data_IF_803515713374
#
_entry.id   IF_803515713374
#
_cell.length_a   1.000
_cell.length_b   1.000
_cell.length_c   1.000
_cell.angle_alpha   90.00
_cell.angle_beta   90.00
_cell.angle_gamma   90.00
#
_symmetry.space_group_name_H-M   'P 1'
#
loop_
_entity.id
_entity.type
_entity.pdbx_description
1 polymer ?
#
# COMPACT_ATOMS: atom_id res chain seq x y z
N UNK A 1 -17.68 -12.09 47.99
CA UNK A 1 -18.40 -12.09 46.61
C UNK A 1 -17.23 -12.22 45.58
N UNK A 2 -17.60 -13.60 44.87
CA UNK A 2 -17.15 -14.11 43.86
C UNK A 2 -17.89 -13.87 42.66
N UNK A 3 -17.26 -13.15 41.60
CA UNK A 3 -17.71 -13.40 40.45
C UNK A 3 -17.87 -14.34 39.41
N UNK A 4 -19.09 -15.22 39.52
CA UNK A 4 -19.23 -16.06 38.22
C UNK A 4 -18.87 -15.84 36.92
N UNK A 5 -18.10 -16.93 36.13
CA UNK A 5 -18.00 -16.93 34.90
C UNK A 5 -19.20 -17.14 33.60
N UNK A 6 -18.96 -16.49 33.15
CA UNK A 6 -20.10 -16.63 32.06
C UNK A 6 -19.79 -17.95 31.04
N UNK A 7 -20.57 -18.81 31.39
CA UNK A 7 -20.05 -19.94 30.53
C UNK A 7 -21.54 -19.97 29.45
N UNK A 8 -20.96 -20.26 27.87
CA UNK A 8 -22.13 -20.46 26.73
C UNK A 8 -21.51 -20.73 25.85
N UNK A 9 -22.40 -22.18 26.14
CA UNK A 9 -22.03 -23.46 25.33
C UNK A 9 -22.13 -23.15 23.62
N UNK A 10 -21.54 -23.91 23.00
CA UNK A 10 -21.59 -23.28 21.26
C UNK A 10 -22.50 -24.43 21.07
N UNK A 11 -23.89 -24.11 20.10
CA UNK A 11 -24.64 -24.48 19.38
C UNK A 11 -24.06 -25.39 18.42
N UNK A 12 -24.22 -27.08 18.49
CA UNK A 12 -23.89 -27.98 16.99
C UNK A 12 -24.91 -28.68 16.77
N UNK A 13 -24.90 -28.50 15.23
CA UNK A 13 -25.78 -29.32 14.40
C UNK A 13 -26.92 -28.70 13.91
N UNK A 14 -27.64 -28.73 13.38
CA UNK A 14 -27.44 -29.81 11.92
C UNK A 14 -28.68 -29.04 10.82
N UNK A 15 -27.72 -29.35 9.58
CA UNK A 15 -29.01 -28.93 8.35
C UNK A 15 -28.27 -28.71 7.21
N UNK A 16 -28.15 -30.05 6.15
CA UNK A 16 -28.20 -30.24 4.74
C UNK A 16 -28.94 -29.19 4.09
N UNK A 17 -28.60 -28.05 3.30
CA UNK A 17 -29.10 -28.03 2.40
C UNK A 17 -28.39 -27.21 1.34
N UNK A 18 -28.53 -28.36 0.09
CA UNK A 18 -27.37 -28.13 -0.99
C UNK A 18 -28.48 -26.72 -1.46
N UNK A 19 -27.91 -25.46 -1.47
CA UNK A 19 -28.73 -24.58 -2.03
C UNK A 19 -27.66 -24.47 -3.47
N UNK A 20 -28.37 -25.00 -4.75
CA UNK A 20 -27.71 -25.09 -5.86
C UNK A 20 -28.15 -23.37 -6.32
N UNK A 21 -26.93 -22.99 -5.99
CA UNK A 21 -26.64 -21.69 -6.36
C UNK A 21 -26.28 -21.25 -8.14
N UNK A 22 -27.91 -20.95 -8.13
CA UNK A 22 -28.05 -20.13 -9.32
C UNK A 22 -26.87 -19.66 -10.07
N UNK A 23 -25.77 -19.64 -10.71
CA UNK A 23 -24.51 -19.41 -11.39
C UNK A 23 -24.85 -18.13 -12.40
N UNK A 24 -25.64 -16.71 -11.25
CA UNK A 24 -25.46 -15.18 -11.95
C UNK A 24 -24.27 -15.83 -12.64
N UNK A 25 -24.59 -15.03 -13.83
CA UNK A 25 -22.69 -14.92 -14.86
C UNK A 25 -22.42 -14.25 -13.90
N UNK A 26 -21.19 -14.16 -13.25
CA UNK A 26 -19.93 -12.98 -12.57
C UNK A 26 -20.06 -12.18 -13.90
N UNK A 27 -20.16 -10.92 -13.08
CA UNK A 27 -20.56 -9.84 -13.91
C UNK A 27 -19.09 -9.44 -14.43
N UNK A 28 -18.96 -9.42 -15.78
CA UNK A 28 -17.21 -9.43 -16.32
C UNK A 28 -16.94 -8.08 -15.84
N UNK A 29 -16.04 -8.00 -14.95
CA UNK A 29 -15.33 -6.98 -14.16
C UNK A 29 -14.94 -6.13 -15.35
N UNK A 30 -14.95 -4.71 -15.64
CA UNK A 30 -14.50 -3.84 -16.50
C UNK A 30 -13.38 -4.03 -16.91
N UNK A 31 -12.62 -4.40 -18.13
CA UNK A 31 -11.84 -4.26 -18.70
C UNK A 31 -10.39 -4.56 -18.01
N UNK A 32 -9.83 -5.59 -17.02
CA UNK A 32 -8.51 -5.22 -16.54
C UNK A 32 -7.34 -5.40 -17.15
N UNK A 33 -7.81 -5.19 -18.52
CA UNK A 33 -6.78 -5.22 -19.58
C UNK A 33 -5.80 -3.67 -19.76
N UNK A 34 -6.47 -2.42 -18.89
CA UNK A 34 -5.90 -1.55 -19.28
C UNK A 34 -4.79 -0.91 -18.54
N UNK A 35 -3.56 -0.70 -19.33
CA UNK A 35 -2.42 -0.31 -18.52
C UNK A 35 -2.45 0.41 -17.76
N UNK A 36 -1.85 1.00 -16.49
CA UNK A 36 -1.86 1.79 -15.43
C UNK A 36 -1.87 3.60 -16.16
N UNK A 37 -0.80 3.27 -16.92
CA UNK A 37 -0.50 4.74 -18.02
C UNK A 37 -1.80 5.49 -18.90
N UNK A 38 -2.83 4.41 -19.14
CA UNK A 38 -3.62 4.65 -19.95
C UNK A 38 -5.27 5.67 -18.55
N UNK A 39 -4.54 5.26 -17.54
CA UNK A 39 -5.41 5.84 -16.69
C UNK A 39 -5.29 6.90 -15.29
N UNK A 40 -4.91 8.36 -15.85
CA UNK A 40 -4.18 9.20 -15.35
C UNK A 40 -4.35 9.48 -13.79
N UNK A 41 -5.63 9.36 -13.08
CA UNK A 41 -6.05 9.49 -12.00
C UNK A 41 -5.47 8.05 -10.79
N UNK A 42 -5.35 7.43 -11.69
CA UNK A 42 -4.56 5.54 -10.84
C UNK A 42 -3.24 5.88 -10.90
N UNK A 43 -2.53 6.41 -11.93
CA UNK A 43 -1.33 6.71 -12.09
C UNK A 43 -0.19 7.36 -11.13
N UNK A 44 -1.57 8.94 -11.28
CA UNK A 44 -0.90 9.99 -10.22
C UNK A 44 -0.92 9.53 -8.83
N UNK A 45 -2.29 8.77 -8.82
CA UNK A 45 -2.57 8.01 -7.25
C UNK A 45 -1.48 7.33 -6.96
N UNK A 46 -1.04 6.22 -7.32
CA UNK A 46 -0.09 5.00 -7.46
C UNK A 46 1.70 5.84 -7.32
N UNK A 47 1.72 6.72 -8.23
CA UNK A 47 2.73 7.53 -8.38
C UNK A 47 3.47 8.33 -6.57
N UNK A 48 2.11 9.00 -6.33
CA UNK A 48 2.06 9.86 -4.95
C UNK A 48 2.27 8.95 -3.88
N UNK A 49 1.65 7.61 -3.88
CA UNK A 49 2.36 6.58 -2.58
C UNK A 49 3.33 5.83 -3.12
N UNK A 50 3.99 5.50 -3.93
CA UNK A 50 4.91 5.19 -4.69
C UNK A 50 6.05 6.01 -3.85
N UNK A 51 6.10 7.60 -3.87
CA UNK A 51 6.94 8.71 -3.60
C UNK A 51 6.94 9.25 -2.01
N UNK A 52 5.54 8.64 -1.57
CA UNK A 52 5.52 8.59 0.00
C UNK A 52 6.18 7.40 0.64
N UNK A 53 6.23 6.26 0.10
CA UNK A 53 6.87 5.03 0.56
C UNK A 53 8.15 5.21 0.53
N UNK A 54 8.72 5.90 -0.65
CA UNK A 54 10.33 6.29 -0.79
C UNK A 54 10.54 6.75 0.19
N UNK A 55 10.35 7.93 0.54
CA UNK A 55 10.46 9.08 1.92
C UNK A 55 10.54 8.55 3.44
N UNK A 56 8.99 7.39 3.38
CA UNK A 56 9.12 6.99 4.75
C UNK A 56 10.10 5.74 4.72
N UNK A 57 10.65 5.01 3.76
CA UNK A 57 11.70 4.10 3.85
C UNK A 57 13.39 4.76 3.85
N UNK A 58 13.14 5.92 3.39
CA UNK A 58 14.36 6.83 3.78
C UNK A 58 14.68 7.25 5.32
N UNK A 59 13.39 7.95 5.87
CA UNK A 59 13.71 8.16 7.32
C UNK A 59 13.83 6.71 8.02
N UNK A 60 13.14 6.09 8.02
CA UNK A 60 13.29 4.48 8.75
C UNK A 60 14.52 4.50 8.52
N UNK A 61 15.65 4.30 6.94
CA UNK A 61 16.93 4.01 7.19
C UNK A 61 17.87 5.18 8.11
N UNK A 62 17.39 6.54 7.81
CA UNK A 62 18.15 7.35 8.90
C UNK A 62 18.03 7.19 10.70
N UNK A 63 16.87 6.86 10.86
CA UNK A 63 16.46 6.18 11.87
C UNK A 63 17.47 5.43 12.96
N UNK A 64 16.99 4.09 11.69
CA UNK A 64 18.30 3.22 11.54
C UNK A 64 19.84 3.26 12.42
N UNK A 65 19.97 3.95 11.76
CA UNK A 65 21.48 4.62 11.82
C UNK A 65 21.72 5.60 12.95
N UNK A 66 20.43 5.88 13.66
CA UNK A 66 20.14 5.92 15.08
C UNK A 66 20.10 7.57 15.18
N UNK A 67 20.22 8.59 13.86
CA UNK A 67 19.38 9.56 13.48
C UNK A 67 18.22 10.57 13.96
N UNK A 68 18.24 10.98 15.33
CA UNK A 68 17.14 11.85 16.17
C UNK A 68 16.49 12.51 15.40
N UNK A 69 15.09 12.96 15.53
CA UNK A 69 14.17 13.70 14.71
C UNK A 69 14.41 14.93 13.30
N UNK A 70 15.52 15.81 14.54
CA UNK A 70 16.10 17.03 13.71
C UNK A 70 16.65 16.56 12.59
N UNK A 71 17.61 16.27 12.99
CA UNK A 71 18.97 14.90 11.95
C UNK A 71 17.99 14.61 11.30
N UNK A 72 17.22 13.85 11.24
CA UNK A 72 16.29 12.65 10.11
C UNK A 72 15.43 14.20 8.84
N UNK A 73 14.98 15.05 9.49
CA UNK A 73 14.18 16.16 8.84
C UNK A 73 15.79 17.01 7.91
N UNK A 74 17.08 17.08 8.42
CA UNK A 74 17.71 17.60 7.81
C UNK A 74 18.02 16.79 6.39
N UNK A 75 18.66 15.65 7.14
CA UNK A 75 19.00 14.61 5.69
C UNK A 75 18.49 14.27 4.90
N UNK A 76 17.32 14.55 5.21
CA UNK A 76 16.20 14.90 4.12
C UNK A 76 16.11 15.94 3.07
N UNK A 77 16.06 17.09 3.63
CA UNK A 77 16.53 18.42 2.28
C UNK A 77 17.89 18.13 2.03
N UNK A 78 19.12 17.64 2.53
CA UNK A 78 20.20 17.16 1.88
C UNK A 78 20.22 16.02 1.33
N UNK A 79 19.42 15.29 1.05
CA UNK A 79 19.01 14.51 0.10
C UNK A 79 19.15 14.62 -0.91
N UNK A 80 19.58 14.15 -2.06
CA UNK A 80 19.71 14.31 -3.76
C UNK A 80 18.51 13.25 -4.00
N UNK A 81 17.95 13.85 -5.22
CA UNK A 81 16.72 13.39 -5.09
C UNK A 81 16.76 11.51 -6.22
N UNK A 82 18.56 11.48 -6.49
CA UNK A 82 18.58 9.71 -6.85
C UNK A 82 18.94 9.53 -5.74
N UNK A 83 18.92 9.61 -4.74
CA UNK A 83 18.83 8.79 -3.51
C UNK A 83 17.62 8.42 -2.90
N UNK A 84 16.61 9.60 -3.51
CA UNK A 84 15.32 9.27 -2.69
C UNK A 84 14.26 8.22 -3.92
N UNK A 85 15.11 8.22 -5.30
CA UNK A 85 14.54 7.14 -6.33
C UNK A 85 14.88 5.53 -5.74
N UNK A 86 16.20 5.58 -5.16
CA UNK A 86 16.25 4.28 -4.48
C UNK A 86 15.56 3.42 -3.38
N UNK A 87 14.64 4.45 -2.94
CA UNK A 87 13.54 3.78 -2.14
C UNK A 87 11.80 3.38 -3.16
N UNK A 88 11.85 3.80 -3.64
CA UNK A 88 10.71 3.66 -4.44
C UNK A 88 10.81 1.65 -4.20
N UNK A 89 9.37 1.68 -4.14
CA UNK A 89 9.09 0.03 -4.20
C UNK A 89 9.52 -0.87 -5.04
N UNK A 90 9.74 -1.96 -4.85
CA UNK A 90 10.13 -3.45 -5.82
C UNK A 90 9.01 -3.53 -6.28
N UNK A 91 8.89 -3.83 -8.15
CA UNK A 91 8.17 -4.17 -8.77
C UNK A 91 6.91 -3.69 -8.96
N UNK A 92 6.56 -2.10 -8.78
CA UNK A 92 5.69 -1.15 -9.62
C UNK A 92 5.68 -1.00 -10.77
N UNK A 93 4.85 -0.65 -11.68
CA UNK A 93 4.89 -0.61 -12.71
C UNK A 93 6.13 0.34 -13.94
N UNK A 94 6.48 0.36 -14.68
CA UNK A 94 7.45 1.57 -15.28
C UNK A 94 7.17 3.06 -15.23
N UNK A 95 5.65 2.89 -15.57
CA UNK A 95 4.93 4.39 -15.75
C UNK A 95 4.78 4.75 -14.26
N UNK A 96 4.33 4.20 -13.28
CA UNK A 96 4.63 4.81 -12.08
C UNK A 96 5.39 5.24 -11.17
N UNK A 97 6.80 4.07 -11.59
CA UNK A 97 8.04 4.53 -11.49
C UNK A 97 8.40 5.69 -11.64
N UNK A 98 8.60 5.76 -12.93
CA UNK A 98 8.55 7.43 -13.96
C UNK A 98 8.17 8.44 -13.27
N UNK A 99 6.90 8.47 -12.91
CA UNK A 99 5.90 9.48 -12.55
C UNK A 99 6.43 9.42 -10.99
N UNK A 100 6.63 8.88 -10.43
CA UNK A 100 7.02 8.97 -8.91
C UNK A 100 8.70 9.77 -9.03
N UNK A 101 9.26 8.90 -9.77
CA UNK A 101 10.57 9.39 -9.86
C UNK A 101 10.52 11.15 -10.01
N UNK A 102 9.31 11.10 -11.12
CA UNK A 102 9.47 12.89 -11.10
C UNK A 102 9.08 13.63 -10.37
N UNK A 103 8.02 12.89 -9.61
CA UNK A 103 7.29 13.77 -8.42
C UNK A 103 8.47 14.14 -7.19
N UNK A 104 9.32 13.17 -7.27
CA UNK A 104 10.73 13.14 -6.22
C UNK A 104 11.52 14.30 -6.61
N UNK A 105 11.80 14.58 -7.87
CA UNK A 105 12.72 15.41 -8.74
C UNK A 105 11.93 16.81 -8.49
N UNK A 106 10.73 16.81 -8.03
CA UNK A 106 10.25 18.29 -8.45
C UNK A 106 9.39 19.03 -6.94
N UNK A 107 9.92 18.60 -5.78
CA UNK A 107 9.38 19.16 -4.42
C UNK A 107 9.75 20.24 -3.97
#
# INVERSE_FOLDING_TARGET
MKRLPYEMAAPAGTGAGHTETNQLPTPSLPDHDRAISELPFALDYAARRAAEFAETVFDMAREAEGLDWASRVQARCDASMDRLVRYLPPGIADATRAEASRMLCYV
#
